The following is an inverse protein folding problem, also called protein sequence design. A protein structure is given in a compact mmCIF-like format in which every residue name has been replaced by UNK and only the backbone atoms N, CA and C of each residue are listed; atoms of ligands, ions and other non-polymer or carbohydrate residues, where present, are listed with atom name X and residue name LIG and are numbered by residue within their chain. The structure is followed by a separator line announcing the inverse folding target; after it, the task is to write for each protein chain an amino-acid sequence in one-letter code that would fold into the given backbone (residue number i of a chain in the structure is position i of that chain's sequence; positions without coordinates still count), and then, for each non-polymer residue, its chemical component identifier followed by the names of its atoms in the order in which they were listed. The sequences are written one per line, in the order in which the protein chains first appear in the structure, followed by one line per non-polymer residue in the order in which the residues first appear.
data_IF_211765719170
#
_entry.id   IF_211765719170
#
_cell.length_a   1.000
_cell.length_b   1.000
_cell.length_c   1.000
_cell.angle_alpha   90.00
_cell.angle_beta   90.00
_cell.angle_gamma   90.00
#
_symmetry.space_group_name_H-M   'P 1'
#
loop_
_entity.id
_entity.type
_entity.pdbx_description
1 polymer ?
#
# COMPACT_ATOMS: atom_id res chain seq x y z
N UNK A 1 4.73 16.23 7.41
CA UNK A 1 4.15 15.31 6.22
C UNK A 1 5.05 15.66 4.82
N UNK A 2 5.62 14.78 4.57
CA UNK A 2 6.34 14.99 3.14
C UNK A 2 5.62 14.69 2.05
N UNK A 3 4.98 15.96 1.48
CA UNK A 3 3.69 15.40 0.20
C UNK A 3 5.26 14.65 -0.73
N UNK A 4 5.94 15.33 -0.79
CA UNK A 4 6.87 14.59 -2.04
C UNK A 4 6.83 12.74 -2.61
N UNK A 5 6.40 12.63 -1.49
CA UNK A 5 6.61 11.17 -1.40
C UNK A 5 5.67 10.19 -1.47
N UNK A 6 4.44 11.09 -1.48
CA UNK A 6 2.88 10.51 -1.71
C UNK A 6 2.99 11.05 -3.36
N UNK A 7 3.02 12.10 -4.44
CA UNK A 7 2.87 11.96 -5.40
C UNK A 7 4.15 11.36 -6.31
N UNK A 8 4.87 10.68 -5.35
CA UNK A 8 5.80 9.62 -6.03
C UNK A 8 5.24 8.37 -5.80
N UNK A 9 5.05 7.83 -4.63
CA UNK A 9 3.80 6.88 -5.05
C UNK A 9 2.80 7.05 -6.03
N UNK A 10 1.90 7.80 -5.83
CA UNK A 10 0.91 7.90 -6.92
C UNK A 10 1.23 8.00 -7.82
N UNK A 11 2.47 8.18 -8.48
CA UNK A 11 2.69 8.46 -10.38
C UNK A 11 2.98 7.22 -10.55
N UNK A 12 3.67 5.87 -9.48
CA UNK A 12 4.27 4.55 -9.21
C UNK A 12 3.04 3.41 -9.66
N UNK A 13 1.97 4.24 -8.61
CA UNK A 13 0.95 3.16 -8.64
C UNK A 13 -0.04 3.67 -10.04
N UNK A 14 0.06 4.08 -10.43
CA UNK A 14 -0.79 4.84 -12.08
C UNK A 14 -1.81 5.55 -11.58
N UNK A 15 -2.15 6.21 -10.01
CA UNK A 15 -2.77 7.33 -10.08
C UNK A 15 -3.64 7.07 -8.82
N UNK A 16 -4.24 8.27 -8.30
CA UNK A 16 -4.43 8.51 -6.81
C UNK A 16 -5.68 7.61 -6.20
N UNK A 17 -6.07 7.00 -7.06
CA UNK A 17 -7.62 5.99 -7.25
C UNK A 17 -7.19 4.51 -6.88
N UNK A 18 -5.79 4.58 -7.54
CA UNK A 18 -5.21 3.17 -7.56
C UNK A 18 -4.78 3.11 -5.91
N UNK A 19 -3.90 3.88 -6.02
CA UNK A 19 -3.37 4.10 -4.50
C UNK A 19 -4.37 3.71 -3.22
N UNK A 20 -5.22 4.74 -3.46
CA UNK A 20 -6.20 4.36 -2.31
C UNK A 20 -6.65 2.77 -2.34
N UNK A 21 -7.44 2.19 -3.23
CA UNK A 21 -7.81 1.00 -3.96
C UNK A 21 -7.37 -0.10 -2.81
N UNK A 22 -5.42 0.08 -3.16
CA UNK A 22 -4.10 -0.77 -3.00
C UNK A 22 -4.65 -0.56 -1.08
N UNK A 23 -4.45 0.59 -0.58
CA UNK A 23 -4.27 0.74 0.51
C UNK A 23 -5.65 -0.20 1.11
N UNK A 24 -6.54 0.57 1.00
CA UNK A 24 -8.04 -0.25 1.22
C UNK A 24 -7.55 -2.00 0.75
N UNK A 25 -7.17 -1.99 0.16
CA UNK A 25 -7.59 -4.21 0.10
C UNK A 25 -6.53 -4.34 0.62
N UNK A 26 -5.18 -3.51 0.75
CA UNK A 26 -4.07 -4.38 1.94
C UNK A 26 -4.52 -4.35 3.39
N UNK A 27 -5.16 -3.17 3.79
CA UNK A 27 -5.67 -2.98 4.86
C UNK A 27 -6.70 -4.00 5.49
N UNK A 28 -7.79 -4.46 4.82
CA UNK A 28 -8.18 -5.34 4.62
C UNK A 28 -8.21 -6.57 5.17
N UNK A 29 -6.84 -6.80 3.91
CA UNK A 29 -5.92 -8.44 4.26
C UNK A 29 -5.21 -8.18 5.43
N UNK A 30 -5.11 -7.70 6.30
CA UNK A 30 -4.58 -7.01 7.54
C UNK A 30 -5.28 -7.47 8.65
N UNK A 31 -6.84 -7.04 8.40
CA UNK A 31 -8.03 -7.06 9.58
C UNK A 31 -8.11 -8.32 9.36
N UNK A 32 -8.21 -9.10 8.34
CA UNK A 32 -8.47 -10.06 8.54
C UNK A 32 -7.34 -11.14 8.70
N UNK A 33 -6.27 -10.89 9.85
CA UNK A 33 -5.15 -11.83 9.84
C UNK A 33 -3.92 -12.15 8.65
N UNK A 34 -3.88 -11.67 7.80
CA UNK A 34 -2.94 -11.40 6.82
C UNK A 34 -1.84 -11.03 7.88
N UNK A 35 -0.48 -11.74 7.59
CA UNK A 35 0.91 -11.29 8.26
C UNK A 35 1.22 -10.39 7.31
N UNK A 36 1.70 -8.86 7.71
CA UNK A 36 2.34 -7.93 7.31
C UNK A 36 3.65 -8.41 6.56
N UNK A 37 3.73 -7.63 5.24
CA UNK A 37 5.15 -7.90 4.72
C UNK A 37 6.53 -7.32 5.39
N UNK A 38 6.24 -6.51 6.09
CA UNK A 38 7.41 -5.89 6.95
C UNK A 38 7.19 -6.04 8.59
N UNK A 39 8.42 -6.00 9.52
CA UNK A 39 8.15 -6.39 10.74
C UNK A 39 7.85 -4.98 10.93
N UNK A 40 6.86 -4.69 11.89
CA UNK A 40 6.93 -3.76 12.68
C UNK A 40 5.83 -3.66 13.66
N UNK A 41 6.18 -2.48 14.37
CA UNK A 41 5.23 -2.25 15.76
C UNK A 41 4.40 -1.59 15.59
N UNK A 42 3.28 -1.06 14.71
CA UNK A 42 2.58 -0.43 14.30
C UNK A 42 1.13 -1.57 14.24
N UNK A 43 0.28 -1.14 14.69
CA UNK A 43 -1.04 -2.17 14.87
C UNK A 43 -1.92 -1.12 14.03
N UNK A 44 -1.97 -0.46 13.61
CA UNK A 44 -2.68 0.15 12.33
C UNK A 44 -2.45 -0.31 11.20
N UNK A 45 -3.76 -1.03 10.29
CA UNK A 45 -3.73 -1.79 9.16
C UNK A 45 -3.08 -0.86 8.16
N UNK A 46 -3.76 0.52 8.24
CA UNK A 46 -3.71 1.48 7.29
C UNK A 46 -2.11 2.17 6.83
N UNK A 47 -2.06 2.14 8.27
CA UNK A 47 -0.62 2.82 8.34
C UNK A 47 0.95 1.45 8.13
N UNK A 48 0.73 0.45 8.32
CA UNK A 48 0.87 -0.75 8.24
C UNK A 48 1.09 -1.25 6.46
N UNK A 49 -0.17 -0.77 5.64
CA UNK A 49 -0.03 -0.88 4.30
C UNK A 49 0.66 0.06 3.76
N UNK A 50 0.49 1.37 4.15
CA UNK A 50 1.07 2.84 3.85
C UNK A 50 2.61 2.56 4.07
N UNK A 51 2.93 1.86 5.02
CA UNK A 51 4.45 1.60 4.80
C UNK A 51 4.76 0.64 4.53
N UNK A 52 4.74 -1.14 3.87
CA UNK A 52 4.85 -1.93 3.07
C UNK A 52 5.03 -0.83 1.28
N UNK A 53 4.11 -0.24 1.60
CA UNK A 53 4.00 0.70 0.05
C UNK A 53 5.13 1.69 -0.22
N UNK A 54 5.58 1.94 1.13
CA UNK A 54 6.48 3.26 1.40
C UNK A 54 8.03 2.45 0.59
N UNK A 55 7.86 0.57 1.09
CA UNK A 55 8.68 -0.40 0.86
C UNK A 55 8.86 -0.86 -0.57
N UNK A 56 8.15 -0.78 -1.47
CA UNK A 56 7.65 -1.09 -2.55
C UNK A 56 7.54 -2.59 -2.23
N UNK A 57 7.02 -3.15 -1.36
CA UNK A 57 6.90 -4.32 -1.06
C UNK A 57 5.09 -4.90 -1.87
N UNK A 58 4.77 -3.51 -1.86
CA UNK A 58 3.42 -3.81 -2.52
C UNK A 58 3.35 -3.07 -3.75
N UNK A 59 2.88 -3.59 -4.83
CA UNK A 59 3.07 -3.18 -6.15
C UNK A 59 1.51 -3.44 -6.80
N UNK A 60 1.03 -2.81 -7.40
CA UNK A 60 -0.08 -3.41 -8.45
C UNK A 60 0.26 -3.84 -9.74
N UNK A 61 0.10 -5.46 -9.44
CA UNK A 61 1.02 -6.05 -11.05
C UNK A 61 -0.33 -5.49 -11.72
N UNK A 62 0.22 -4.58 -13.07
CA UNK A 62 -0.44 -4.65 -14.10
C UNK A 62 -0.80 -5.89 -14.60
N UNK A 63 -0.89 -6.65 -14.47
CA UNK A 63 -0.53 -7.93 -14.99
C UNK A 63 -1.99 -8.85 -15.28
N UNK A 64 -3.13 -8.12 -14.82
CA UNK A 64 -4.72 -8.37 -15.30
C UNK A 64 -5.11 -7.51 -16.59
N UNK A 65 -4.21 -7.77 -17.20
CA UNK A 65 -4.87 -7.59 -18.76
C UNK A 65 -4.08 -8.04 -20.01
N UNK A 66 -4.28 -9.58 -20.26
CA UNK A 66 -4.94 -9.92 -20.96
C UNK A 66 -5.52 -11.51 -20.91
#
# INVERSE_FOLDING_TARGET
MNYKSLDTLINQVGGPLRLTTLIISRARQLTKKAEPYIETEIDDPVEIAFAELMQNKIMLNDEEKK
#
